data_IF_276617084501
#
_entry.id   IF_276617084501
#
_cell.length_a   1.000
_cell.length_b   1.000
_cell.length_c   1.000
_cell.angle_alpha   90.00
_cell.angle_beta   90.00
_cell.angle_gamma   90.00
#
_symmetry.space_group_name_H-M   'P 1'
#
loop_
_entity.id
_entity.type
_entity.pdbx_description
1 polymer ?
#
# COMPACT_ATOMS: atom_id res chain seq x y z
N UNK A 1 -12.70 -28.96 23.55
CA UNK A 1 -14.33 -28.50 23.06
C UNK A 1 -14.01 -28.34 21.74
N UNK A 2 -14.64 -29.13 20.71
CA UNK A 2 -14.48 -28.76 19.70
C UNK A 2 -14.69 -27.51 18.93
N UNK A 3 -16.27 -27.06 19.26
CA UNK A 3 -16.85 -25.97 18.98
C UNK A 3 -16.12 -24.45 19.43
N UNK A 4 -15.60 -24.77 20.87
CA UNK A 4 -14.60 -23.58 20.88
C UNK A 4 -13.29 -23.27 20.29
N UNK A 5 -12.85 -24.02 19.94
CA UNK A 5 -11.30 -24.32 18.84
C UNK A 5 -12.14 -23.90 17.59
N UNK A 6 -12.59 -24.13 16.79
CA UNK A 6 -13.02 -23.85 15.42
C UNK A 6 -13.62 -22.25 15.77
N UNK A 7 -14.02 -21.81 16.77
CA UNK A 7 -14.65 -19.96 16.96
C UNK A 7 -13.37 -19.53 16.81
N UNK A 8 -12.72 -19.86 17.73
CA UNK A 8 -11.14 -19.13 17.96
C UNK A 8 -10.50 -19.27 16.71
N UNK A 9 -10.41 -20.43 16.09
CA UNK A 9 -9.42 -20.49 14.73
C UNK A 9 -10.27 -19.09 13.59
N UNK A 10 -11.59 -19.44 13.44
CA UNK A 10 -12.69 -18.52 12.77
C UNK A 10 -12.19 -17.47 13.13
N UNK A 11 -12.04 -16.82 14.67
CA UNK A 11 -11.72 -14.61 14.93
C UNK A 11 -10.68 -14.80 14.46
N UNK A 12 -9.58 -15.60 14.62
CA UNK A 12 -8.04 -15.34 14.28
C UNK A 12 -8.02 -15.07 12.91
N UNK A 13 -8.75 -15.97 11.47
CA UNK A 13 -9.06 -15.89 10.39
C UNK A 13 -9.75 -14.52 10.30
N UNK A 14 -10.58 -14.43 10.64
CA UNK A 14 -11.24 -12.90 10.55
C UNK A 14 -10.42 -11.91 10.43
N UNK A 15 -9.80 -11.63 11.76
CA UNK A 15 -9.11 -10.27 12.35
C UNK A 15 -7.68 -10.49 11.01
N UNK A 16 -7.05 -11.38 10.76
CA UNK A 16 -6.34 -11.31 9.67
C UNK A 16 -6.72 -10.72 8.58
N UNK A 17 -8.10 -11.64 7.90
CA UNK A 17 -8.94 -10.46 6.61
C UNK A 17 -8.48 -9.10 7.26
N UNK A 18 -9.38 -9.01 7.65
CA UNK A 18 -9.59 -7.37 8.33
C UNK A 18 -9.03 -6.32 8.07
N UNK A 19 -7.37 -6.75 8.68
CA UNK A 19 -6.21 -5.91 8.53
C UNK A 19 -6.07 -5.95 7.40
N UNK A 20 -5.75 -7.12 6.35
CA UNK A 20 -5.16 -7.62 5.03
C UNK A 20 -6.54 -6.52 4.06
N UNK A 21 -7.53 -6.07 4.47
CA UNK A 21 -8.61 -5.40 3.49
C UNK A 21 -8.31 -4.18 3.90
N UNK A 22 -8.14 -3.55 4.98
CA UNK A 22 -7.64 -2.25 5.70
C UNK A 22 -6.21 -1.79 5.02
N UNK A 23 -5.18 -2.93 4.71
CA UNK A 23 -3.62 -2.41 4.41
C UNK A 23 -4.22 -2.33 2.90
N UNK A 24 -4.84 -3.22 1.96
CA UNK A 24 -4.90 -2.99 0.64
C UNK A 24 -6.06 -1.64 0.33
N UNK A 25 -7.27 -1.27 0.99
CA UNK A 25 -7.95 -0.31 0.92
C UNK A 25 -7.92 1.08 1.09
N UNK A 26 -6.57 1.22 1.97
CA UNK A 26 -6.10 2.76 2.18
C UNK A 26 -4.55 2.54 2.86
N UNK A 27 -4.17 1.41 3.43
CA UNK A 27 -2.57 2.18 2.97
C UNK A 27 -1.59 1.79 2.09
N UNK A 28 -2.04 1.02 0.91
CA UNK A 28 -1.81 0.76 -0.23
C UNK A 28 -2.16 1.53 -1.30
N UNK A 29 -3.31 1.68 -0.99
CA UNK A 29 -4.03 2.71 -2.54
C UNK A 29 -3.51 4.22 -2.70
N UNK A 30 -3.33 4.57 -1.23
CA UNK A 30 -2.56 6.07 -0.76
C UNK A 30 -1.49 6.28 -2.41
N UNK A 31 0.09 5.64 -1.81
CA UNK A 31 0.66 5.36 -2.42
C UNK A 31 0.66 5.35 -4.53
N UNK A 32 -0.14 4.58 -4.53
CA UNK A 32 -0.26 3.99 -5.74
C UNK A 32 -1.50 5.29 -6.17
N UNK A 33 -2.55 5.89 -5.88
CA UNK A 33 -2.97 7.30 -6.35
C UNK A 33 -1.88 8.25 -6.17
N UNK A 34 -0.78 8.72 -5.61
CA UNK A 34 0.16 9.31 -5.63
C UNK A 34 0.99 9.50 -6.85
N UNK A 35 1.61 8.02 -7.02
CA UNK A 35 2.36 7.59 -7.83
C UNK A 35 1.59 8.51 -9.59
N UNK A 36 0.26 7.73 -9.95
CA UNK A 36 -0.95 7.95 -10.56
C UNK A 36 -0.79 9.61 -10.96
N UNK A 37 -0.79 10.25 -9.76
CA UNK A 37 -1.17 11.55 -10.20
C UNK A 37 -0.04 12.57 -10.37
N UNK A 38 1.28 11.78 -9.83
CA UNK A 38 3.04 12.25 -10.18
C UNK A 38 2.76 12.23 -11.85
N UNK A 39 2.86 11.18 -12.04
CA UNK A 39 2.94 10.51 -13.51
C UNK A 39 1.83 11.36 -14.36
N UNK A 40 1.27 12.07 -14.14
CA UNK A 40 0.17 12.71 -14.72
C UNK A 40 0.97 14.52 -14.57
N UNK A 41 0.99 14.92 -13.57
CA UNK A 41 2.01 15.65 -13.51
C UNK A 41 3.51 15.80 -14.14
N UNK A 42 3.86 15.16 -14.81
CA UNK A 42 5.20 14.56 -15.01
C UNK A 42 4.72 14.93 -16.68
N UNK A 43 3.44 14.36 -16.97
CA UNK A 43 3.24 14.40 -19.08
C UNK A 43 2.77 15.99 -18.73
N UNK A 44 2.37 16.71 -18.02
CA UNK A 44 1.99 18.14 -17.65
C UNK A 44 3.42 19.08 -17.91
N UNK A 45 4.26 18.50 -17.10
CA UNK A 45 5.66 19.30 -16.91
C UNK A 45 6.26 20.28 -18.33
N UNK A 46 6.28 21.12 -18.18
CA UNK A 46 6.89 21.62 -19.38
C UNK A 46 8.60 21.68 -19.31
N UNK A 47 9.75 22.47 -19.86
CA UNK A 47 10.75 22.15 -19.58
C UNK A 47 11.74 22.49 -18.26
N UNK A 48 10.98 22.87 -17.55
CA UNK A 48 11.54 23.08 -15.98
C UNK A 48 12.10 21.95 -15.61
N UNK A 49 13.60 21.99 -15.20
CA UNK A 49 14.28 20.69 -14.69
C UNK A 49 13.92 20.51 -13.00
N UNK A 50 14.07 21.77 -12.53
CA UNK A 50 13.81 21.74 -11.05
C UNK A 50 11.85 20.97 -10.69
N UNK A 51 11.40 21.28 -11.52
CA UNK A 51 9.76 20.52 -11.27
C UNK A 51 9.87 19.12 -12.08
N UNK A 52 10.81 18.78 -13.06
CA UNK A 52 11.32 17.32 -13.30
C UNK A 52 11.83 16.65 -12.00
N UNK A 53 12.83 17.00 -11.10
CA UNK A 53 13.34 16.80 -10.14
C UNK A 53 12.71 16.24 -8.90
N UNK A 54 12.08 17.09 -8.47
CA UNK A 54 11.01 17.30 -7.39
C UNK A 54 9.92 15.88 -7.69
N UNK A 55 9.39 16.29 -8.71
CA UNK A 55 8.44 15.07 -9.48
C UNK A 55 9.11 13.58 -9.46
N UNK A 56 10.11 13.56 -9.88
CA UNK A 56 11.14 12.06 -9.84
C UNK A 56 11.27 11.88 -8.24
N UNK A 57 11.55 12.68 -7.16
CA UNK A 57 11.84 12.42 -6.19
C UNK A 57 10.97 11.79 -5.24
N UNK A 58 9.55 12.59 -5.53
CA UNK A 58 8.56 12.06 -5.04
C UNK A 58 7.66 10.85 -5.78
N UNK A 59 7.92 10.71 -6.91
CA UNK A 59 7.68 9.43 -7.34
C UNK A 59 8.35 8.35 -6.53
N UNK A 60 9.61 8.07 -6.75
CA UNK A 60 10.59 7.32 -5.63
C UNK A 60 10.03 7.20 -4.66
N UNK A 61 9.67 8.32 -3.22
CA UNK A 61 9.16 8.37 -2.39
C UNK A 61 7.76 7.03 -2.25
N UNK A 62 7.02 7.48 -3.39
CA UNK A 62 5.98 7.44 -3.41
C UNK A 62 6.06 5.66 -3.43
N UNK A 63 6.64 5.06 -4.51
CA UNK A 63 7.44 3.89 -5.01
C UNK A 63 8.04 2.73 -3.65
N UNK A 64 9.12 3.72 -2.74
CA UNK A 64 9.25 3.28 -1.94
C UNK A 64 8.36 2.80 -0.68
N UNK A 65 7.42 3.73 -0.43
CA UNK A 65 6.11 3.42 0.55
C UNK A 65 5.10 2.24 0.31
N UNK A 66 4.82 2.50 -1.49
CA UNK A 66 4.17 0.96 -1.69
C UNK A 66 4.84 -0.06 -1.53
N UNK A 67 6.27 -0.18 -1.94
CA UNK A 67 6.83 -1.42 -1.55
C UNK A 67 6.85 -1.74 -0.33
N UNK A 68 7.04 -1.02 0.88
CA UNK A 68 6.85 -1.21 2.22
C UNK A 68 5.83 -1.61 2.27
N UNK A 69 4.52 -1.27 2.24
CA UNK A 69 3.24 -1.55 2.49
C UNK A 69 2.85 -2.95 1.68
N UNK A 70 3.53 -3.37 0.70
CA UNK A 70 3.68 -4.99 0.41
C UNK A 70 3.99 -5.78 1.09
N UNK A 71 5.51 -5.58 1.19
CA UNK A 71 6.02 -6.09 2.13
C UNK A 71 5.52 -6.35 4.00
N UNK A 72 4.79 -5.39 4.59
CA UNK A 72 3.39 -5.84 5.17
C UNK A 72 2.62 -6.44 5.54
N UNK A 73 2.02 -6.17 4.20
CA UNK A 73 0.66 -7.48 3.68
C UNK A 73 1.36 -9.18 3.51
N UNK A 74 2.36 -9.01 2.98
CA UNK A 74 2.99 -10.30 2.67
C UNK A 74 3.17 -10.88 4.50
N UNK A 75 3.97 -9.77 5.46
CA UNK A 75 3.72 -10.13 6.43
C UNK A 75 2.36 -10.54 7.45
N UNK A 76 1.19 -10.10 6.88
CA UNK A 76 -0.13 -10.38 7.96
C UNK A 76 -0.25 -11.64 7.31
N UNK A 77 0.02 -11.70 5.45
CA UNK A 77 -0.92 -13.23 5.25
C UNK A 77 -0.24 -14.37 6.02
N UNK A 78 1.36 -13.90 5.94
CA UNK A 78 2.68 -15.22 5.81
C UNK A 78 2.19 -15.78 7.75
N UNK A 79 1.66 -14.84 8.82
CA UNK A 79 1.83 -15.13 9.84
C UNK A 79 0.36 -15.59 10.31
#
# INVERSE_FOLDING_TARGET
>A
KLVEERTSELMLQNEKLKNYAHYNSHVLKAPFCRIQGLLYLQSLAGKSEVDREEIKLRLQESVDEMDKTIKEIQHIVRN
#
